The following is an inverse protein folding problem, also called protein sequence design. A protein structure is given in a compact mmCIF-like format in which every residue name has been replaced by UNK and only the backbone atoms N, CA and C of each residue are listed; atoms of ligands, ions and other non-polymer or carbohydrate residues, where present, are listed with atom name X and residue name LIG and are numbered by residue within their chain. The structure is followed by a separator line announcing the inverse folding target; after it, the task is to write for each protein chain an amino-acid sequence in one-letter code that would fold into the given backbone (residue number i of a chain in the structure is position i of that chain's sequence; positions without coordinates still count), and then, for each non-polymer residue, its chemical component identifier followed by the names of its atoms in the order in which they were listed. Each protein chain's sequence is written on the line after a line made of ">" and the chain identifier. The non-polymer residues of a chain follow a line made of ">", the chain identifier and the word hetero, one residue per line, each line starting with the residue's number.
data_IF_130915001155
#
_entry.id   IF_130915001155
#
_cell.length_a   1.000
_cell.length_b   1.000
_cell.length_c   1.000
_cell.angle_alpha   90.00
_cell.angle_beta   90.00
_cell.angle_gamma   90.00
#
_symmetry.space_group_name_H-M   'P 1'
#
loop_
_entity.id
_entity.type
_entity.pdbx_description
1 polymer ?
#
# COMPACT_ATOMS: atom_id res chain seq x y z
N UNK A 1 7.17 -0.38 -39.45
CA UNK A 1 7.72 -0.39 -37.98
C UNK A 1 6.92 -0.54 -36.78
N UNK A 2 6.55 -1.60 -35.99
CA UNK A 2 6.18 -1.72 -34.72
C UNK A 2 7.17 -1.04 -33.56
N UNK A 3 6.20 0.16 -33.34
CA UNK A 3 6.68 0.81 -32.07
C UNK A 3 6.66 0.21 -30.87
N UNK A 4 7.64 -0.28 -30.61
CA UNK A 4 7.59 -1.05 -29.25
C UNK A 4 7.36 0.14 -28.16
N UNK A 5 6.20 0.19 -27.41
CA UNK A 5 6.09 0.71 -26.46
C UNK A 5 7.08 -0.30 -24.92
N UNK A 6 7.90 0.62 -24.86
CA UNK A 6 8.84 0.25 -24.02
C UNK A 6 8.37 0.57 -22.71
N UNK A 7 7.32 -0.87 -22.05
CA UNK A 7 7.01 -0.98 -20.69
C UNK A 7 7.77 -0.34 -19.82
N UNK A 8 8.01 1.10 -19.61
CA UNK A 8 8.96 1.38 -18.25
C UNK A 8 8.74 0.68 -17.03
N UNK A 9 9.72 -0.21 -16.65
CA UNK A 9 10.11 -1.12 -15.78
C UNK A 9 9.72 -0.20 -14.44
N UNK A 10 9.10 0.78 -13.80
CA UNK A 10 9.18 1.86 -12.82
C UNK A 10 10.04 0.78 -11.54
N UNK A 11 11.30 1.17 -11.19
CA UNK A 11 11.37 0.56 -9.86
C UNK A 11 10.57 1.03 -8.75
N UNK A 12 9.34 -0.04 -8.19
CA UNK A 12 8.65 0.07 -7.38
C UNK A 12 9.37 0.09 -6.14
N UNK A 13 9.55 1.22 -4.96
CA UNK A 13 10.03 0.58 -4.09
C UNK A 13 8.99 -0.10 -2.86
N UNK A 14 9.22 -1.80 -2.80
CA UNK A 14 8.53 -2.64 -2.18
C UNK A 14 8.73 -2.11 -0.42
N UNK A 15 7.81 -2.77 0.22
CA UNK A 15 8.20 -2.62 1.45
C UNK A 15 8.26 -3.96 2.42
N UNK A 16 9.54 -4.03 2.88
CA UNK A 16 9.97 -5.26 3.56
C UNK A 16 9.62 -5.65 5.22
N UNK A 17 8.83 -5.92 5.08
CA UNK A 17 7.73 -6.26 6.59
C UNK A 17 9.15 -7.56 7.27
N UNK A 18 9.66 -7.91 6.94
CA UNK A 18 10.36 -9.05 7.74
C UNK A 18 11.44 -8.00 8.00
N UNK A 19 12.12 -7.34 7.86
CA UNK A 19 12.72 -6.17 8.68
C UNK A 19 12.33 -5.70 9.73
N UNK A 20 11.27 -5.51 9.88
CA UNK A 20 10.55 -5.03 11.28
C UNK A 20 9.60 -6.21 11.90
N UNK A 21 10.03 -7.81 11.27
CA UNK A 21 9.31 -8.94 12.31
C UNK A 21 7.83 -8.51 12.00
N UNK A 22 7.31 -7.97 11.19
CA UNK A 22 6.03 -7.62 10.99
C UNK A 22 4.85 -8.18 9.98
N UNK A 23 4.30 -8.73 9.80
CA UNK A 23 3.25 -9.79 9.01
C UNK A 23 2.35 -8.73 8.46
N UNK A 24 2.07 -8.85 7.00
CA UNK A 24 1.46 -8.35 6.17
C UNK A 24 -0.49 -8.19 6.71
N UNK A 25 -0.42 -9.15 7.02
CA UNK A 25 -1.54 -8.79 7.76
C UNK A 25 -1.86 -8.81 9.28
N UNK A 26 -0.89 -8.68 9.77
CA UNK A 26 -0.73 -7.98 10.94
C UNK A 26 -1.50 -6.74 10.90
N UNK A 27 -0.96 -5.68 9.90
CA UNK A 27 -1.30 -4.40 9.26
C UNK A 27 -2.64 -4.21 8.96
N UNK A 28 -3.32 -5.08 8.45
CA UNK A 28 -4.53 -5.11 7.76
C UNK A 28 -5.36 -5.32 9.40
N UNK A 29 -5.09 -6.15 10.44
CA UNK A 29 -5.85 -6.44 11.73
C UNK A 29 -5.76 -5.73 12.21
N UNK A 30 -4.69 -4.64 12.20
CA UNK A 30 -4.53 -3.41 13.03
C UNK A 30 -5.21 -2.07 12.69
N UNK A 31 -5.46 -2.25 11.40
CA UNK A 31 -6.17 -0.89 10.55
C UNK A 31 -7.53 -1.29 10.96
N UNK A 32 -8.17 -2.28 10.80
CA UNK A 32 -9.69 -2.87 10.93
C UNK A 32 -10.18 -2.49 12.52
N UNK A 33 -8.95 -2.64 13.15
CA UNK A 33 -9.34 -2.47 14.66
C UNK A 33 -9.10 -1.36 15.27
N UNK A 34 -8.57 -0.41 14.79
CA UNK A 34 -8.01 0.84 14.89
C UNK A 34 -9.06 1.91 15.11
N UNK A 35 -9.16 2.60 16.26
CA UNK A 35 -10.32 3.87 16.93
C UNK A 35 -10.04 4.56 16.11
N UNK A 36 -9.26 5.38 15.57
CA UNK A 36 -8.93 6.55 15.36
C UNK A 36 -8.61 6.25 13.50
N UNK A 37 -9.66 7.37 12.70
CA UNK A 37 -9.92 6.88 11.42
C UNK A 37 -8.45 7.16 10.78
N UNK A 38 -7.46 8.04 10.84
CA UNK A 38 -6.26 8.55 10.34
C UNK A 38 -5.30 7.33 10.63
N UNK A 39 -4.91 6.58 11.73
CA UNK A 39 -4.85 5.45 11.92
C UNK A 39 -5.34 4.04 11.12
N UNK A 40 -6.60 4.03 10.79
CA UNK A 40 -6.69 3.02 9.82
C UNK A 40 -6.19 3.08 8.74
N UNK A 41 -6.48 4.48 8.06
CA UNK A 41 -5.81 4.68 6.98
C UNK A 41 -4.32 4.38 6.54
N UNK A 42 -3.24 4.90 7.39
CA UNK A 42 -1.90 4.76 7.33
C UNK A 42 -2.09 3.00 7.34
N UNK A 43 -2.54 3.07 8.14
CA UNK A 43 -2.42 0.76 7.88
C UNK A 43 -2.62 0.27 7.18
N UNK A 44 -3.66 0.94 6.23
CA UNK A 44 -4.45 -0.01 5.25
C UNK A 44 -3.50 0.56 3.76
N UNK A 45 -2.83 1.93 3.93
CA UNK A 45 -2.11 2.22 2.86
C UNK A 45 -0.96 1.42 3.25
N UNK A 46 -0.14 1.14 4.38
CA UNK A 46 1.26 0.40 4.48
C UNK A 46 0.39 -1.07 3.93
N UNK A 47 -0.30 -1.68 4.28
CA UNK A 47 -1.00 -3.21 3.93
C UNK A 47 -0.99 -3.37 2.67
N UNK A 48 -1.22 -2.30 1.66
CA UNK A 48 -1.69 -2.49 0.02
C UNK A 48 -0.45 -2.33 -0.40
N UNK A 49 0.22 -1.33 0.12
CA UNK A 49 1.48 -1.00 -0.82
C UNK A 49 2.50 -2.18 -0.29
N UNK A 50 2.53 -2.88 0.66
CA UNK A 50 3.31 -3.78 0.77
C UNK A 50 2.71 -5.32 -0.07
N UNK A 51 1.89 -5.49 -0.76
CA UNK A 51 0.87 -6.46 -1.68
C UNK A 51 1.75 -5.98 -2.76
N UNK A 52 2.13 -4.86 -2.94
CA UNK A 52 3.27 -4.52 -4.56
C UNK A 52 2.00 -3.02 -4.95
N UNK A 53 1.33 -2.50 -4.16
CA UNK A 53 0.34 -1.63 -4.90
C UNK A 53 1.22 -0.15 -4.61
N UNK A 54 1.17 0.55 -5.84
CA UNK A 54 2.00 1.99 -5.99
C UNK A 54 1.02 2.96 -4.76
N UNK A 55 2.02 3.67 -3.81
CA UNK A 55 1.80 4.51 -2.83
C UNK A 55 0.88 5.59 -3.29
N UNK A 56 1.25 6.23 -4.77
CA UNK A 56 0.02 7.30 -5.55
C UNK A 56 -1.11 6.65 -5.46
N UNK A 57 -0.87 5.45 -6.25
CA UNK A 57 -2.26 5.08 -6.62
C UNK A 57 -3.29 4.60 -4.93
N UNK A 58 -2.46 3.93 -4.05
CA UNK A 58 -3.35 4.19 -2.88
C UNK A 58 -3.71 5.50 -2.18
N UNK A 59 -2.91 6.49 -2.29
CA UNK A 59 -3.39 7.54 -1.84
C UNK A 59 -4.49 8.14 -2.37
N UNK A 60 -4.89 7.84 -3.88
CA UNK A 60 -6.10 8.26 -4.13
C UNK A 60 -7.04 7.31 -3.56
N UNK A 61 -7.10 5.94 -3.62
CA UNK A 61 -8.18 5.26 -3.24
C UNK A 61 -8.72 5.09 -1.44
N UNK A 62 -7.47 5.57 -0.66
CA UNK A 62 -7.65 5.70 0.85
C UNK A 62 -8.50 6.66 1.50
N UNK A 63 -8.39 8.10 0.63
CA UNK A 63 -9.29 9.24 0.78
C UNK A 63 -10.29 8.88 0.55
N UNK A 64 -10.78 8.35 -0.37
CA UNK A 64 -12.12 8.16 -0.02
C UNK A 64 -13.02 7.33 0.39
N UNK A 65 -12.20 6.12 0.90
CA UNK A 65 -13.20 4.78 1.81
C UNK A 65 -12.91 5.22 3.32
N UNK A 66 -12.21 6.25 3.61
CA UNK A 66 -12.32 6.05 4.98
C UNK A 66 -13.07 7.76 6.00
N UNK A 67 -13.79 8.42 4.32
CA UNK A 67 -13.81 9.56 4.91
C UNK A 67 -15.05 9.54 5.55
#
# INVERSE_FOLDING_TARGET
>A
MIKGEKKKIGLMLKVDNARWNQSKELLRQEALTAKHPRTRERLMALYEISQGLSATSVSKSIIDLYR
#
